data_IF_113371756968
#
_entry.id   IF_113371756968
#
_cell.length_a   1.000
_cell.length_b   1.000
_cell.length_c   1.000
_cell.angle_alpha   90.00
_cell.angle_beta   90.00
_cell.angle_gamma   90.00
#
_symmetry.space_group_name_H-M   'P 1'
#
loop_
_entity.id
_entity.type
_entity.pdbx_description
1 polymer ?
#
# COMPACT_ATOMS: atom_id res chain seq x y z
N UNK A 1 -76.72 -0.09 18.01
CA UNK A 1 -77.19 0.61 16.57
C UNK A 1 -76.00 0.54 15.37
N UNK A 2 -76.02 -0.09 14.59
CA UNK A 2 -76.70 -0.95 13.60
C UNK A 2 -76.46 -2.63 13.69
N UNK A 3 -76.70 -3.68 13.25
CA UNK A 3 -76.81 -4.88 12.73
C UNK A 3 -76.38 -5.19 11.39
N UNK A 4 -75.35 -6.16 10.78
CA UNK A 4 -75.93 -7.10 10.02
C UNK A 4 -74.08 -7.98 9.63
N UNK A 5 -74.30 -8.91 9.64
CA UNK A 5 -74.95 -10.28 9.63
C UNK A 5 -74.06 -11.78 9.59
N UNK A 6 -74.34 -12.69 10.45
CA UNK A 6 -73.44 -13.94 9.96
C UNK A 6 -74.87 -14.07 8.76
N UNK A 7 -73.76 -15.14 7.53
CA UNK A 7 -74.43 -15.86 6.80
C UNK A 7 -73.62 -16.92 6.55
N UNK A 8 -73.91 -18.28 7.10
CA UNK A 8 -73.04 -19.60 7.53
C UNK A 8 -73.56 -19.74 6.21
N UNK A 9 -72.55 -20.65 5.14
CA UNK A 9 -72.64 -20.93 4.08
C UNK A 9 -71.61 -22.34 4.27
N UNK A 10 -72.59 -23.64 4.55
CA UNK A 10 -71.91 -24.81 4.33
C UNK A 10 -72.03 -25.50 3.16
N UNK A 11 -70.40 -25.70 2.61
CA UNK A 11 -71.13 -26.73 1.41
C UNK A 11 -69.77 -27.12 1.04
N UNK A 12 -69.72 -27.94 1.09
CA UNK A 12 -69.02 -29.80 -0.02
C UNK A 12 -67.38 -29.80 0.16
N UNK A 13 -67.01 -30.51 0.92
CA UNK A 13 -65.33 -30.56 0.49
C UNK A 13 -65.77 -31.87 -0.23
N UNK A 14 -65.33 -31.51 -1.53
CA UNK A 14 -64.82 -32.70 -2.79
C UNK A 14 -62.97 -33.30 -2.25
N UNK A 15 -62.72 -34.07 -2.12
CA UNK A 15 -61.75 -34.20 -2.06
C UNK A 15 -61.22 -34.73 -3.36
N UNK A 16 -60.84 -33.23 -4.05
CA UNK A 16 -59.78 -34.04 -5.51
C UNK A 16 -58.34 -34.15 -4.74
N UNK A 17 -58.57 -35.89 -5.02
CA UNK A 17 -56.53 -36.16 -4.96
C UNK A 17 -56.56 -35.89 -5.88
N UNK A 18 -55.62 -34.57 -6.38
CA UNK A 18 -54.53 -34.21 -7.14
C UNK A 18 -53.25 -34.71 -6.32
N UNK A 19 -52.73 -35.66 -6.90
CA UNK A 19 -51.45 -36.73 -6.92
C UNK A 19 -50.73 -35.24 -7.24
N UNK A 20 -49.65 -35.16 -6.07
CA UNK A 20 -48.07 -35.00 -6.61
C UNK A 20 -47.48 -35.75 -7.12
N UNK A 21 -47.28 -34.94 -8.60
CA UNK A 21 -45.89 -36.17 -9.50
C UNK A 21 -45.21 -36.05 -9.00
N UNK A 22 -44.72 -36.67 -7.88
CA UNK A 22 -43.45 -36.36 -7.33
C UNK A 22 -42.78 -37.12 -8.27
N UNK A 23 -41.69 -36.28 -9.09
CA UNK A 23 -40.60 -36.31 -9.74
C UNK A 23 -39.22 -36.33 -8.20
N UNK A 24 -39.58 -37.41 -7.28
CA UNK A 24 -38.71 -37.72 -6.31
C UNK A 24 -37.52 -38.98 -6.59
N UNK A 25 -36.36 -37.93 -6.77
CA UNK A 25 -35.29 -38.96 -7.46
C UNK A 25 -34.85 -40.07 -6.93
N UNK A 26 -35.18 -41.03 -7.52
CA UNK A 26 -35.17 -42.61 -7.03
C UNK A 26 -34.74 -42.12 -6.31
N UNK A 27 -35.62 -43.08 -5.06
CA UNK A 27 -35.50 -43.89 -3.95
C UNK A 27 -34.71 -45.23 -3.80
N UNK A 28 -33.56 -45.12 -4.60
CA UNK A 28 -32.90 -46.04 -4.16
C UNK A 28 -32.10 -45.59 -3.08
N UNK A 29 -31.89 -46.64 -2.62
CA UNK A 29 -30.97 -46.92 -1.09
C UNK A 29 -29.31 -47.11 -2.02
N UNK A 30 -28.67 -46.15 -1.55
CA UNK A 30 -26.94 -45.61 -1.65
C UNK A 30 -26.40 -46.14 -1.09
N UNK A 31 -25.00 -46.92 -1.16
CA UNK A 31 -24.21 -47.47 -0.36
C UNK A 31 -22.61 -46.62 -1.08
N UNK A 32 -22.90 -46.27 -2.21
CA UNK A 32 -21.66 -45.10 -3.15
C UNK A 32 -21.93 -44.76 -4.03
N UNK A 33 -21.80 -43.52 -4.32
CA UNK A 33 -22.20 -42.73 -5.18
C UNK A 33 -22.50 -42.89 -6.64
N UNK A 34 -21.42 -44.06 -7.25
CA UNK A 34 -21.71 -44.06 -8.32
C UNK A 34 -23.21 -45.05 -8.45
N UNK A 35 -23.72 -45.49 -7.38
CA UNK A 35 -24.94 -46.03 -7.36
C UNK A 35 -26.27 -44.70 -7.63
N UNK A 36 -25.91 -43.38 -7.58
CA UNK A 36 -26.71 -42.66 -7.80
C UNK A 36 -26.59 -41.94 -9.81
N UNK A 37 -27.18 -42.49 -10.24
CA UNK A 37 -27.15 -42.38 -11.79
C UNK A 37 -27.77 -41.05 -12.15
N UNK A 38 -28.38 -39.87 -11.56
CA UNK A 38 -28.78 -38.71 -11.82
C UNK A 38 -27.14 -37.86 -12.01
N UNK A 39 -26.97 -37.06 -12.77
CA UNK A 39 -25.87 -36.17 -13.08
C UNK A 39 -26.19 -35.38 -12.03
N UNK A 40 -24.91 -34.69 -11.23
CA UNK A 40 -25.03 -33.83 -10.48
C UNK A 40 -25.74 -34.52 -8.60
N UNK A 41 -25.61 -35.86 -8.86
CA UNK A 41 -26.44 -36.32 -7.37
C UNK A 41 -24.72 -37.22 -7.17
N UNK A 42 -24.99 -37.44 -5.54
CA UNK A 42 -24.25 -38.17 -4.94
C UNK A 42 -24.37 -38.97 -3.41
N UNK A 43 -24.16 -39.82 -2.88
CA UNK A 43 -24.43 -40.75 -1.38
C UNK A 43 -24.82 -40.23 -0.65
N UNK A 44 -25.89 -39.84 0.15
CA UNK A 44 -25.27 -39.54 1.55
C UNK A 44 -25.43 -40.82 2.10
N UNK A 45 -24.48 -41.53 2.52
CA UNK A 45 -24.11 -42.82 3.26
C UNK A 45 -24.63 -42.65 4.93
N UNK A 46 -25.11 -41.81 5.21
CA UNK A 46 -25.49 -41.94 6.76
C UNK A 46 -27.08 -42.14 6.48
N UNK A 47 -27.90 -41.79 5.59
CA UNK A 47 -29.25 -41.86 5.54
C UNK A 47 -29.21 -42.84 4.23
N UNK A 48 -28.48 -43.55 3.73
CA UNK A 48 -28.57 -44.38 2.54
C UNK A 48 -29.40 -43.59 0.98
N UNK A 49 -29.34 -42.11 0.77
CA UNK A 49 -30.14 -41.88 -0.59
C UNK A 49 -29.35 -40.79 -1.05
N UNK A 50 -29.47 -40.47 -2.34
CA UNK A 50 -29.06 -40.16 -3.15
C UNK A 50 -29.57 -38.12 -3.14
N UNK A 51 -28.67 -37.21 -2.77
CA UNK A 51 -28.65 -36.17 -2.52
C UNK A 51 -27.99 -35.13 -3.87
N UNK A 52 -28.42 -33.86 -3.95
CA UNK A 52 -27.74 -33.42 -4.82
C UNK A 52 -26.44 -33.09 -4.48
N UNK A 53 -25.47 -33.06 -5.51
CA UNK A 53 -24.03 -32.77 -5.14
C UNK A 53 -23.47 -31.22 -6.08
N UNK A 54 -24.43 -30.82 -7.12
CA UNK A 54 -24.34 -29.84 -7.83
C UNK A 54 -25.39 -29.56 -8.61
N UNK A 55 -25.55 -27.89 -8.98
CA UNK A 55 -27.02 -27.51 -9.49
C UNK A 55 -27.74 -28.45 -9.95
N UNK A 56 -26.92 -29.14 -11.12
CA UNK A 56 -27.46 -29.96 -12.18
C UNK A 56 -28.29 -31.29 -12.03
N UNK A 57 -28.21 -31.49 -10.54
CA UNK A 57 -29.37 -32.49 -10.31
C UNK A 57 -30.58 -31.99 -9.54
N UNK A 58 -30.63 -30.82 -9.94
CA UNK A 58 -32.08 -29.63 -9.39
C UNK A 58 -32.34 -29.62 -10.29
N UNK A 59 -34.25 -29.01 -10.07
CA UNK A 59 -34.87 -28.37 -11.51
C UNK A 59 -34.73 -27.09 -11.66
N UNK A 60 -35.01 -26.24 -12.58
CA UNK A 60 -34.56 -25.34 -13.50
C UNK A 60 -34.25 -23.84 -12.01
N UNK A 61 -35.23 -24.22 -11.20
CA UNK A 61 -35.64 -23.34 -10.44
C UNK A 61 -34.93 -23.31 -8.75
N UNK A 62 -34.10 -24.39 -8.93
CA UNK A 62 -33.61 -24.65 -7.91
C UNK A 62 -32.23 -24.98 -7.70
N UNK A 63 -31.45 -25.08 -6.81
CA UNK A 63 -29.77 -25.21 -6.59
C UNK A 63 -29.70 -25.97 -5.57
N UNK A 64 -28.33 -26.69 -5.48
CA UNK A 64 -28.05 -27.97 -4.34
C UNK A 64 -27.18 -26.93 -3.17
N UNK A 65 -28.05 -27.18 -2.07
CA UNK A 65 -27.40 -26.81 -0.62
C UNK A 65 -26.47 -27.63 -0.61
N UNK A 66 -25.86 -26.76 0.64
CA UNK A 66 -24.91 -27.93 1.23
C UNK A 66 -25.39 -29.14 2.03
N UNK A 67 -26.77 -29.15 2.51
CA UNK A 67 -27.50 -30.50 2.57
C UNK A 67 -28.10 -31.41 1.84
N UNK A 68 -27.44 -30.94 0.62
CA UNK A 68 -27.60 -32.10 -0.40
C UNK A 68 -29.42 -32.15 -0.97
N UNK A 69 -30.03 -30.90 -0.66
CA UNK A 69 -31.06 -30.94 -0.89
C UNK A 69 -31.58 -29.43 -1.98
N UNK A 70 -32.30 -29.96 -2.93
CA UNK A 70 -32.50 -28.97 -4.04
C UNK A 70 -33.37 -28.08 -3.27
N UNK A 71 -33.13 -26.58 -3.03
CA UNK A 71 -33.75 -26.16 -2.46
C UNK A 71 -34.50 -24.88 -3.91
N UNK A 72 -35.25 -24.10 -3.71
CA UNK A 72 -36.23 -23.03 -4.43
C UNK A 72 -35.24 -21.93 -4.22
N UNK A 73 -34.06 -21.00 -5.52
CA UNK A 73 -33.77 -19.95 -5.42
C UNK A 73 -35.01 -19.08 -4.76
N UNK A 74 -34.68 -18.56 -3.93
CA UNK A 74 -35.69 -17.48 -2.92
C UNK A 74 -34.65 -16.36 -3.60
N UNK A 75 -34.79 -15.74 -5.10
CA UNK A 75 -33.98 -14.40 -5.34
C UNK A 75 -32.40 -15.21 -5.75
N UNK A 76 -31.62 -14.34 -5.79
CA UNK A 76 -30.37 -14.12 -6.36
C UNK A 76 -29.40 -13.17 -5.43
N UNK A 77 -28.24 -13.86 -6.21
CA UNK A 77 -27.01 -13.44 -4.81
C UNK A 77 -25.74 -13.04 -5.54
N UNK A 78 -26.00 -13.55 -6.93
CA UNK A 78 -25.17 -13.19 -8.31
C UNK A 78 -25.61 -13.34 -9.33
N UNK A 79 -25.11 -12.61 -10.43
CA UNK A 79 -25.46 -12.86 -11.81
C UNK A 79 -25.90 -14.25 -12.53
N UNK A 80 -25.40 -15.15 -11.88
CA UNK A 80 -25.01 -16.23 -12.64
C UNK A 80 -26.35 -17.42 -11.34
N UNK A 81 -26.77 -16.53 -10.67
CA UNK A 81 -28.24 -17.15 -10.33
C UNK A 81 -29.75 -16.94 -11.31
N UNK A 82 -29.31 -16.02 -12.49
CA UNK A 82 -30.29 -15.42 -12.68
C UNK A 82 -30.02 -16.18 -14.44
N UNK A 83 -30.65 -17.91 -14.27
CA UNK A 83 -30.33 -18.54 -15.44
C UNK A 83 -31.09 -18.14 -17.11
N UNK A 84 -32.29 -17.10 -17.10
CA UNK A 84 -32.72 -17.05 -17.94
C UNK A 84 -31.45 -15.91 -18.44
N UNK A 85 -31.43 -15.72 -20.29
CA UNK A 85 -30.92 -15.08 -21.09
C UNK A 85 -31.02 -13.74 -21.00
N UNK A 86 -30.50 -12.80 -20.74
CA UNK A 86 -30.36 -11.10 -20.63
C UNK A 86 -31.28 -11.22 -19.49
N UNK A 87 -30.79 -12.14 -18.43
CA UNK A 87 -31.51 -11.42 -17.11
C UNK A 87 -29.72 -11.31 -15.84
N UNK A 88 -30.26 -10.69 -14.63
CA UNK A 88 -29.22 -10.35 -13.96
C UNK A 88 -29.73 -9.64 -12.18
N UNK A 89 -29.05 -10.38 -11.84
CA UNK A 89 -29.17 -10.30 -10.14
C UNK A 89 -29.23 -8.63 -9.35
N UNK A 90 -30.65 -8.06 -9.12
CA UNK A 90 -30.68 -6.57 -7.79
C UNK A 90 -30.21 -7.48 -7.19
N UNK A 91 -28.84 -7.52 -6.26
CA UNK A 91 -28.71 -7.66 -4.77
C UNK A 91 -29.25 -7.13 -3.86
N UNK A 92 -30.36 -6.01 -4.33
CA UNK A 92 -30.50 -5.42 -3.10
C UNK A 92 -32.22 -5.59 -2.73
N UNK A 93 -32.83 -6.25 -3.81
CA UNK A 93 -34.54 -7.04 -4.16
C UNK A 93 -34.17 -8.45 -3.68
N UNK A 94 -33.12 -8.84 -4.12
CA UNK A 94 -32.19 -10.28 -4.34
C UNK A 94 -33.45 -10.88 -5.41
N UNK A 95 -33.97 -10.37 -6.74
CA UNK A 95 -34.58 -10.56 -7.87
C UNK A 95 -33.61 -10.75 -8.56
N UNK A 96 -34.10 -11.72 -9.69
CA UNK A 96 -33.60 -11.30 -11.21
C UNK A 96 -34.30 -10.25 -12.20
N UNK A 97 -33.91 -9.83 -12.33
CA UNK A 97 -34.68 -8.42 -13.39
C UNK A 97 -34.17 -8.90 -14.77
N UNK A 98 -35.43 -8.37 -15.65
CA UNK A 98 -35.31 -9.32 -16.76
C UNK A 98 -34.90 -8.01 -17.72
N UNK A 99 -33.83 -8.23 -18.96
CA UNK A 99 -33.35 -7.02 -19.48
C UNK A 99 -31.82 -7.34 -19.88
N UNK A 100 -31.20 -6.48 -20.90
CA UNK A 100 -29.42 -6.58 -21.15
C UNK A 100 -28.99 -5.39 -19.79
N UNK A 101 -28.26 -6.18 -18.84
CA UNK A 101 -27.70 -5.13 -18.16
C UNK A 101 -26.79 -4.48 -19.06
N UNK A 102 -26.79 -2.98 -18.64
CA UNK A 102 -25.83 -1.88 -19.15
C UNK A 102 -26.87 -1.04 -20.10
N UNK A 103 -28.19 -1.34 -20.53
CA UNK A 103 -28.89 -0.77 -21.77
C UNK A 103 -29.75 0.24 -21.35
N UNK A 104 -29.40 1.01 -21.79
CA UNK A 104 -30.80 2.46 -21.60
C UNK A 104 -32.43 1.97 -21.71
N UNK A 105 -33.50 1.83 -21.24
CA UNK A 105 -34.48 1.52 -20.50
C UNK A 105 -34.61 0.11 -20.07
N UNK A 106 -33.70 -0.85 -19.61
CA UNK A 106 -34.08 -1.96 -19.31
C UNK A 106 -34.53 -1.91 -17.22
N UNK A 107 -34.90 -2.82 -17.01
CA UNK A 107 -35.53 -2.66 -15.62
C UNK A 107 -33.35 -2.80 -14.90
N UNK A 108 -34.27 -1.59 -13.37
CA UNK A 108 -32.84 -1.89 -12.46
C UNK A 108 -33.29 -1.85 -11.62
N UNK A 109 -32.96 -2.36 -10.46
CA UNK A 109 -32.77 -1.69 -9.01
C UNK A 109 -31.39 -1.15 -8.35
N UNK A 110 -30.78 -0.73 -9.38
CA UNK A 110 -29.26 0.35 -8.79
C UNK A 110 -28.73 0.99 -10.19
N UNK A 111 -28.16 1.84 -9.54
CA UNK A 111 -27.89 2.97 -10.74
C UNK A 111 -26.32 1.55 -11.60
N UNK A 112 -25.41 0.84 -10.79
CA UNK A 112 -24.61 -0.14 -11.55
C UNK A 112 -24.99 -1.31 -12.66
N UNK A 113 -26.56 -1.49 -12.77
CA UNK A 113 -27.13 -2.01 -13.81
C UNK A 113 -27.19 -1.48 -14.89
N UNK A 114 -27.00 0.38 -15.05
CA UNK A 114 -27.14 1.37 -16.02
C UNK A 114 -26.33 1.09 -16.72
N UNK A 115 -25.88 1.59 -18.06
CA UNK A 115 -24.71 1.93 -18.59
C UNK A 115 -24.42 2.93 -17.92
N UNK A 116 -22.71 3.89 -18.08
CA UNK A 116 -22.29 5.01 -17.91
C UNK A 116 -23.18 6.21 -18.72
N UNK A 117 -23.17 6.70 -17.56
CA UNK A 117 -24.28 8.21 -18.43
C UNK A 117 -25.76 8.13 -17.98
N UNK A 118 -26.24 7.09 -17.26
CA UNK A 118 -27.85 6.72 -17.20
C UNK A 118 -27.81 5.99 -15.48
N UNK A 119 -29.07 6.75 -14.94
CA UNK A 119 -29.47 5.77 -13.49
C UNK A 119 -30.67 5.48 -13.48
N UNK A 120 -30.53 4.48 -12.58
CA UNK A 120 -31.90 3.88 -12.33
C UNK A 120 -33.32 4.86 -11.91
N UNK A 121 -34.04 5.37 -12.41
CA UNK A 121 -35.28 6.12 -11.98
C UNK A 121 -36.92 5.30 -12.65
N UNK A 122 -37.52 4.97 -11.40
CA UNK A 122 -38.62 4.16 -11.63
C UNK A 122 -38.26 2.86 -12.07
N UNK A 123 -37.66 2.33 -11.65
CA UNK A 123 -36.88 0.99 -12.09
C UNK A 123 -36.22 0.86 -12.98
N UNK A 124 -36.10 1.18 -14.11
CA UNK A 124 -35.95 1.61 -15.17
C UNK A 124 -34.67 2.44 -15.66
N UNK A 125 -33.67 2.11 -16.77
CA UNK A 125 -32.37 2.91 -16.58
C UNK A 125 -32.52 4.22 -17.63
N UNK A 126 -32.34 5.38 -17.18
CA UNK A 126 -32.58 6.44 -18.00
C UNK A 126 -31.38 7.56 -17.96
N UNK A 127 -31.53 8.47 -19.09
CA UNK A 127 -30.48 9.50 -18.72
C UNK A 127 -30.10 10.38 -17.77
N UNK A 128 -28.93 10.36 -17.22
CA UNK A 128 -28.45 11.02 -16.24
C UNK A 128 -27.56 10.68 -15.48
N UNK A 129 -27.30 11.36 -14.41
CA UNK A 129 -26.43 10.87 -12.82
C UNK A 129 -26.40 11.50 -11.57
N UNK A 130 -26.20 10.54 -10.52
CA UNK A 130 -26.66 11.04 -9.66
C UNK A 130 -25.12 11.73 -8.64
N UNK A 131 -24.35 10.99 -9.28
CA UNK A 131 -23.02 11.14 -8.78
C UNK A 131 -21.89 10.66 -9.84
N UNK A 132 -20.78 11.27 -9.70
CA UNK A 132 -19.60 11.43 -10.45
C UNK A 132 -19.07 9.67 -11.07
N UNK A 133 -19.41 8.91 -10.16
CA UNK A 133 -19.50 7.14 -9.77
C UNK A 133 -20.58 6.66 -11.42
N UNK A 134 -21.52 7.80 -11.64
CA UNK A 134 -22.46 7.16 -13.04
C UNK A 134 -21.77 7.31 -14.13
N UNK A 135 -20.72 8.58 -14.21
CA UNK A 135 -20.32 9.13 -15.55
C UNK A 135 -19.12 7.93 -15.85
N UNK A 136 -19.00 8.12 -17.06
CA UNK A 136 -17.64 7.72 -17.79
C UNK A 136 -16.60 8.37 -17.64
N UNK A 137 -14.92 7.92 -17.51
CA UNK A 137 -14.15 8.60 -16.84
C UNK A 137 -13.41 9.67 -17.90
N UNK A 138 -13.51 10.59 -17.00
CA UNK A 138 -12.95 12.11 -17.65
C UNK A 138 -14.68 12.87 -17.67
N UNK A 139 -15.54 12.15 -16.89
CA UNK A 139 -17.00 13.47 -16.71
C UNK A 139 -17.51 13.69 -15.33
N UNK A 140 -18.10 14.65 -15.26
CA UNK A 140 -18.56 15.09 -13.72
C UNK A 140 -19.71 15.36 -13.89
N UNK A 141 -20.65 14.84 -12.66
CA UNK A 141 -22.25 14.96 -12.86
C UNK A 141 -22.49 16.56 -12.15
N UNK A 142 -23.14 16.97 -13.23
CA UNK A 142 -23.16 18.61 -12.92
C UNK A 142 -24.59 18.51 -13.98
N UNK A 143 -25.67 19.11 -12.17
CA UNK A 143 -27.07 19.25 -12.57
C UNK A 143 -27.93 18.05 -12.75
N UNK A 144 -27.12 16.55 -12.78
CA UNK A 144 -28.03 15.58 -12.97
C UNK A 144 -27.32 14.90 -14.69
N UNK A 145 -26.65 15.34 -15.47
CA UNK A 145 -26.16 15.40 -16.45
C UNK A 145 -24.48 15.06 -16.71
N UNK A 146 -23.86 13.98 -17.22
CA UNK A 146 -22.49 13.78 -17.14
C UNK A 146 -21.85 14.67 -18.27
N UNK A 147 -20.89 15.62 -18.06
CA UNK A 147 -20.46 16.33 -18.45
C UNK A 147 -18.41 16.32 -18.80
N UNK A 148 -18.05 16.94 -20.05
CA UNK A 148 -16.96 16.48 -20.03
C UNK A 148 -16.04 17.62 -19.89
N UNK A 149 -14.88 17.89 -19.34
CA UNK A 149 -14.10 19.35 -19.06
C UNK A 149 -14.59 20.02 -17.67
N UNK A 150 -15.62 19.57 -17.05
CA UNK A 150 -15.95 19.91 -15.39
C UNK A 150 -15.32 18.74 -14.28
N UNK A 151 -15.28 19.66 -13.59
CA UNK A 151 -14.65 18.28 -12.17
C UNK A 151 -15.27 18.89 -11.06
N UNK A 152 -15.77 17.60 -10.36
CA UNK A 152 -15.99 18.20 -8.93
C UNK A 152 -14.93 17.42 -8.25
N UNK A 153 -13.59 16.97 -8.24
CA UNK A 153 -12.36 16.88 -7.56
C UNK A 153 -10.85 16.65 -8.46
N UNK A 154 -10.14 16.68 -7.92
CA UNK A 154 -8.42 16.86 -9.04
C UNK A 154 -8.36 15.74 -9.86
N UNK A 155 -8.89 14.51 -9.17
CA UNK A 155 -8.63 13.41 -10.07
C UNK A 155 -9.71 13.21 -11.33
N UNK A 156 -10.40 13.93 -11.51
CA UNK A 156 -11.26 14.07 -12.86
C UNK A 156 -10.66 14.66 -13.95
N UNK A 157 -9.48 15.53 -13.43
CA UNK A 157 -8.10 16.68 -14.53
C UNK A 157 -7.50 16.04 -14.91
N UNK A 158 -6.85 16.34 -15.86
CA UNK A 158 -5.92 15.61 -16.98
C UNK A 158 -4.51 16.11 -15.75
N UNK A 159 -3.73 15.11 -15.47
CA UNK A 159 -2.37 14.89 -14.92
C UNK A 159 -2.26 16.22 -14.95
N UNK A 160 -1.17 16.95 -13.84
CA UNK A 160 -0.76 18.52 -13.62
C UNK A 160 -1.53 19.39 -13.44
N UNK A 161 -3.14 18.66 -13.34
CA UNK A 161 -4.18 20.29 -13.30
C UNK A 161 -4.98 19.39 -12.21
N UNK A 162 -5.68 20.71 -11.64
CA UNK A 162 -6.22 20.85 -10.37
C UNK A 162 -7.85 20.96 -10.54
N UNK A 163 -8.79 20.97 -10.16
CA UNK A 163 -10.34 21.30 -10.25
C UNK A 163 -10.36 22.51 -9.31
N UNK A 164 -10.41 23.80 -10.13
CA UNK A 164 -10.73 25.28 -9.63
C UNK A 164 -11.85 25.92 -10.34
N UNK A 165 -12.88 25.84 -8.75
CA UNK A 165 -14.52 26.05 -9.49
C UNK A 165 -15.40 25.16 -10.68
N UNK A 166 -14.82 23.91 -10.35
CA UNK A 166 -15.90 23.54 -11.45
C UNK A 166 -14.71 23.04 -12.90
N UNK A 167 -13.56 23.48 -13.38
CA UNK A 167 -13.16 23.83 -14.32
C UNK A 167 -11.48 23.07 -13.88
N UNK A 168 -10.96 22.33 -14.56
CA UNK A 168 -9.85 21.98 -14.80
C UNK A 168 -8.76 22.88 -15.34
N UNK A 169 -7.72 23.43 -14.13
CA UNK A 169 -6.64 24.26 -14.58
C UNK A 169 -5.60 23.50 -14.38
N UNK A 170 -4.32 24.10 -14.67
CA UNK A 170 -3.08 23.51 -14.82
C UNK A 170 -2.84 24.62 -13.64
N UNK A 171 -1.54 23.64 -12.41
CA UNK A 171 -1.41 24.20 -11.48
C UNK A 171 0.15 24.55 -11.59
N UNK A 172 0.27 26.03 -11.52
CA UNK A 172 1.61 26.76 -12.13
C UNK A 172 2.52 26.87 -10.59
N UNK A 173 2.08 26.39 -9.35
CA UNK A 173 3.21 26.74 -8.24
C UNK A 173 4.43 26.42 -8.38
N UNK A 174 4.64 25.10 -9.42
CA UNK A 174 6.21 24.52 -10.13
C UNK A 174 6.56 23.85 -10.67
N UNK A 175 7.64 23.32 -10.99
CA UNK A 175 7.82 22.38 -12.15
C UNK A 175 7.75 20.83 -11.53
N UNK A 176 6.98 20.19 -11.89
CA UNK A 176 6.03 19.24 -11.36
C UNK A 176 7.09 18.31 -12.24
N UNK A 177 7.68 17.42 -11.75
CA UNK A 177 8.24 15.91 -12.38
C UNK A 177 9.35 16.82 -13.10
N UNK A 178 9.82 18.12 -13.32
CA UNK A 178 11.15 18.46 -14.12
C UNK A 178 12.53 17.74 -13.81
N UNK A 179 13.19 17.31 -14.36
CA UNK A 179 14.77 16.47 -13.64
C UNK A 179 15.42 17.97 -12.71
N UNK A 180 16.09 17.93 -12.28
CA UNK A 180 16.64 18.46 -11.23
C UNK A 180 17.88 18.07 -10.35
N UNK A 181 18.80 18.87 -9.76
CA UNK A 181 20.07 17.91 -9.03
C UNK A 181 20.01 18.95 -8.16
N UNK A 182 20.44 18.06 -6.75
CA UNK A 182 20.45 18.43 -5.40
C UNK A 182 20.70 19.87 -5.51
N UNK A 183 19.73 20.93 -4.23
CA UNK A 183 20.66 21.77 -4.24
C UNK A 183 21.68 22.12 -3.57
N UNK A 184 22.68 23.19 -3.97
CA UNK A 184 23.88 23.61 -3.81
C UNK A 184 24.23 24.86 -3.02
N UNK A 185 25.30 25.14 -2.91
CA UNK A 185 25.15 27.12 -2.84
C UNK A 185 25.24 27.88 -3.93
N UNK A 186 25.24 26.57 -5.24
CA UNK A 186 25.62 27.51 -6.61
C UNK A 186 24.18 27.31 -7.18
N UNK A 187 23.36 26.74 -6.84
CA UNK A 187 22.24 26.50 -6.81
C UNK A 187 21.46 26.05 -6.23
N UNK A 188 20.64 27.02 -5.29
CA UNK A 188 20.09 26.90 -4.22
C UNK A 188 18.43 26.91 -4.40
N UNK A 189 18.17 26.69 -5.81
CA UNK A 189 16.40 26.78 -5.72
C UNK A 189 16.31 26.02 -7.09
N UNK A 190 16.62 24.74 -7.06
CA UNK A 190 16.71 23.78 -8.24
C UNK A 190 15.40 23.39 -8.70
N UNK A 191 14.16 23.86 -8.17
CA UNK A 191 12.98 23.64 -8.97
C UNK A 191 12.20 24.92 -8.70
N UNK A 192 12.41 25.84 -8.93
CA UNK A 192 11.77 27.46 -9.20
C UNK A 192 11.62 28.09 -7.50
N UNK A 193 11.63 27.34 -6.69
CA UNK A 193 11.10 28.05 -5.28
C UNK A 193 11.99 27.62 -3.94
N UNK A 194 12.72 28.46 -3.53
CA UNK A 194 12.80 27.54 -1.85
C UNK A 194 12.39 26.67 -1.12
N UNK A 195 11.24 26.44 -1.21
CA UNK A 195 10.21 25.24 -0.58
C UNK A 195 10.06 23.99 -1.87
N UNK A 196 10.54 23.92 -2.78
CA UNK A 196 10.66 22.93 -3.88
C UNK A 196 11.50 22.14 -3.62
N UNK A 197 11.52 20.91 -3.43
CA UNK A 197 12.45 20.23 -3.32
C UNK A 197 13.08 18.87 -4.12
N UNK A 198 13.93 18.85 -4.82
CA UNK A 198 14.58 17.82 -5.66
C UNK A 198 14.67 16.61 -4.59
N UNK A 199 13.68 15.82 -5.35
CA UNK A 199 13.35 14.25 -4.61
C UNK A 199 13.74 13.54 -5.56
N UNK A 200 14.11 12.08 -4.90
CA UNK A 200 14.75 10.79 -5.65
C UNK A 200 13.59 9.92 -5.73
N UNK A 201 13.26 9.22 -7.23
CA UNK A 201 12.58 8.10 -7.09
C UNK A 201 13.24 6.65 -6.98
N UNK A 202 12.67 6.02 -5.89
CA UNK A 202 13.31 5.06 -5.41
C UNK A 202 12.58 3.74 -5.87
N UNK A 203 11.64 3.90 -7.11
CA UNK A 203 11.19 2.48 -7.37
C UNK A 203 12.46 2.52 -8.77
N UNK A 204 13.22 3.03 -9.84
CA UNK A 204 13.68 3.10 -10.76
C UNK A 204 15.02 2.83 -10.18
N UNK A 205 14.68 1.10 -10.58
CA UNK A 205 16.34 0.25 -10.53
C UNK A 205 17.32 0.35 -11.36
N UNK A 206 17.69 2.06 -11.75
CA UNK A 206 18.53 2.25 -12.40
C UNK A 206 19.34 3.20 -12.33
N UNK A 207 18.90 4.04 -11.50
CA UNK A 207 19.54 5.31 -11.07
C UNK A 207 18.67 6.52 -11.28
N UNK A 208 18.62 7.04 -10.08
CA UNK A 208 18.02 8.08 -9.56
C UNK A 208 17.37 9.33 -11.12
N UNK A 209 16.15 9.44 -11.14
CA UNK A 209 15.61 10.19 -11.74
C UNK A 209 15.22 11.43 -10.49
N UNK A 210 15.98 11.95 -10.77
CA UNK A 210 15.85 13.27 -9.66
C UNK A 210 14.98 14.45 -10.25
N UNK A 211 13.84 14.57 -9.67
CA UNK A 211 12.67 14.90 -10.24
C UNK A 211 12.15 15.95 -9.10
N UNK A 212 11.86 17.28 -9.34
CA UNK A 212 10.79 18.37 -8.87
C UNK A 212 9.80 18.20 -7.83
N UNK A 213 9.77 18.40 -6.70
CA UNK A 213 8.98 18.40 -5.77
C UNK A 213 8.22 19.84 -5.74
N UNK A 214 6.76 20.04 -5.75
CA UNK A 214 6.45 21.35 -5.14
C UNK A 214 5.68 21.73 -3.75
N UNK A 215 6.24 22.74 -3.29
CA UNK A 215 5.45 22.39 -1.84
C UNK A 215 3.76 22.36 -1.29
N UNK A 216 3.39 21.82 -0.50
CA UNK A 216 2.33 22.00 -0.37
C UNK A 216 1.85 21.98 1.05
N UNK A 217 3.22 22.42 1.97
CA UNK A 217 3.29 22.15 3.47
C UNK A 217 2.24 23.24 3.88
N UNK A 218 1.49 24.47 3.77
CA UNK A 218 0.36 25.27 3.61
C UNK A 218 -0.97 24.09 3.83
N UNK A 219 -0.85 23.61 3.74
CA UNK A 219 -2.12 22.31 3.06
C UNK A 219 -2.56 22.69 1.77
N UNK A 220 -1.90 23.21 1.00
CA UNK A 220 -2.35 23.48 -0.47
C UNK A 220 -2.24 21.84 -1.09
N UNK A 221 -4.00 21.86 -1.93
CA UNK A 221 -3.89 20.66 -2.64
C UNK A 221 -2.97 20.28 -3.55
N UNK A 222 -2.58 18.91 -4.37
CA UNK A 222 -1.88 18.77 -5.06
C UNK A 222 -2.36 18.11 -5.96
N UNK A 223 -2.09 18.55 -7.91
CA UNK A 223 -2.76 18.36 -8.73
C UNK A 223 -3.27 16.93 -8.66
N UNK A 224 -3.55 16.46 -9.82
CA UNK A 224 -3.88 15.09 -10.45
C UNK A 224 -2.89 14.52 -10.49
N UNK A 225 -3.13 12.99 -10.32
CA UNK A 225 -1.32 12.57 -10.08
C UNK A 225 -0.55 12.55 -9.07
N UNK A 226 -0.95 13.81 -8.40
CA UNK A 226 0.39 14.34 -6.71
C UNK A 226 -0.19 14.03 -5.71
N UNK A 227 0.31 13.20 -4.85
CA UNK A 227 -0.01 14.11 -3.54
C UNK A 227 0.88 14.75 -2.52
N UNK A 228 0.69 15.16 -1.57
CA UNK A 228 1.22 16.09 -0.55
C UNK A 228 1.94 15.07 0.23
N UNK A 229 3.00 14.75 0.22
CA UNK A 229 3.60 13.66 0.80
C UNK A 229 5.21 14.24 1.88
N UNK A 230 5.45 13.82 2.86
CA UNK A 230 6.43 14.31 3.81
C UNK A 230 7.85 14.41 3.02
N UNK A 231 8.71 15.25 2.85
CA UNK A 231 9.75 15.02 2.53
C UNK A 231 10.93 15.24 3.89
N UNK A 232 11.35 13.82 3.65
CA UNK A 232 12.03 13.30 4.84
C UNK A 232 13.71 13.83 4.18
N UNK A 233 14.35 13.93 5.06
CA UNK A 233 16.29 13.58 4.40
C UNK A 233 16.84 12.59 5.80
N UNK A 234 17.84 11.49 5.58
CA UNK A 234 18.27 10.97 6.43
C UNK A 234 19.23 12.25 7.10
N UNK A 235 19.80 11.17 8.59
CA UNK A 235 20.70 12.27 9.01
C UNK A 235 22.02 12.60 8.60
N UNK A 236 22.95 13.24 9.11
CA UNK A 236 24.18 13.85 8.32
C UNK A 236 24.82 12.51 8.71
N UNK A 237 24.88 11.68 9.53
CA UNK A 237 25.67 10.92 10.29
C UNK A 237 25.50 10.25 9.27
N UNK A 238 27.07 9.56 8.47
CA UNK A 238 26.94 8.45 7.81
C UNK A 238 27.22 7.29 8.30
N UNK A 239 26.80 5.79 8.16
CA UNK A 239 27.20 4.67 8.46
C UNK A 239 27.55 3.45 7.97
N UNK A 240 28.17 2.62 8.45
CA UNK A 240 28.27 1.20 7.92
C UNK A 240 27.64 0.25 8.44
N UNK A 241 26.54 0.15 9.52
CA UNK A 241 25.57 -0.45 9.86
C UNK A 241 24.41 0.45 10.95
N UNK A 242 24.04 -0.73 11.56
CA UNK A 242 22.68 -0.16 11.96
C UNK A 242 23.21 -0.06 13.25
N UNK A 243 24.20 -0.98 13.83
CA UNK A 243 24.93 -0.77 14.79
C UNK A 243 25.35 0.78 15.43
N UNK A 244 25.95 1.44 14.53
CA UNK A 244 26.80 2.76 14.30
C UNK A 244 25.91 3.89 14.65
N UNK A 245 24.28 3.86 13.78
CA UNK A 245 23.31 4.82 14.50
C UNK A 245 22.81 3.99 15.64
N UNK A 246 22.43 3.02 16.20
CA UNK A 246 22.09 2.95 17.49
C UNK A 246 22.87 3.79 18.52
N UNK A 247 24.46 4.07 18.43
CA UNK A 247 24.99 4.40 19.52
C UNK A 247 24.60 5.61 19.70
N UNK A 248 23.91 6.06 20.39
CA UNK A 248 23.79 8.15 20.86
C UNK A 248 25.00 8.63 21.41
N UNK A 249 26.49 8.06 20.55
CA UNK A 249 27.85 8.60 21.58
C UNK A 249 29.03 7.93 20.61
N UNK A 250 30.07 7.84 21.41
CA UNK A 250 31.05 7.28 20.48
C UNK A 250 30.84 5.47 19.91
N UNK A 251 30.61 4.97 18.63
CA UNK A 251 30.94 3.60 18.87
C UNK A 251 32.55 3.34 18.60
N UNK A 252 32.35 2.03 19.61
CA UNK A 252 33.91 1.91 19.94
C UNK A 252 34.13 0.45 19.88
N UNK A 253 34.81 -0.39 18.59
CA UNK A 253 35.17 -1.68 18.56
C UNK A 253 35.22 -2.08 20.19
N UNK A 254 34.82 -3.81 20.01
CA UNK A 254 35.63 -4.65 21.83
C UNK A 254 36.75 -3.98 21.42
N UNK A 255 37.32 -3.72 22.76
CA UNK A 255 39.08 -3.48 23.04
C UNK A 255 40.03 -4.32 22.78
N UNK A 256 39.29 -5.33 22.57
CA UNK A 256 40.25 -6.90 21.54
C UNK A 256 40.62 -6.26 20.26
N UNK A 257 41.52 -6.33 19.93
CA UNK A 257 42.41 -6.15 18.94
C UNK A 257 42.84 -7.80 18.66
N UNK A 258 43.10 -8.49 17.45
CA UNK A 258 42.95 -9.29 16.92
C UNK A 258 43.85 -9.53 15.78
N UNK A 259 44.80 -10.55 15.78
CA UNK A 259 45.87 -10.13 14.63
C UNK A 259 46.00 -11.74 13.73
N UNK A 260 45.59 -11.27 12.26
CA UNK A 260 45.71 -12.32 11.26
C UNK A 260 46.79 -12.83 11.08
N UNK A 261 47.09 -13.66 10.42
CA UNK A 261 48.48 -14.52 9.66
C UNK A 261 49.18 -13.92 8.93
N UNK A 262 48.12 -13.19 7.99
CA UNK A 262 48.25 -12.40 6.55
C UNK A 262 47.70 -11.20 6.54
N UNK A 263 48.05 -10.59 5.87
CA UNK A 263 47.56 -9.09 5.33
C UNK A 263 46.31 -9.45 5.15
N UNK A 264 45.26 -9.02 5.07
CA UNK A 264 43.75 -9.07 5.50
C UNK A 264 43.62 -8.46 3.29
N UNK A 265 43.52 -9.07 2.02
CA UNK A 265 42.79 -9.07 0.95
C UNK A 265 41.68 -9.92 1.14
N UNK A 266 40.56 -8.93 0.83
CA UNK A 266 39.04 -8.95 0.75
C UNK A 266 38.94 -9.59 -0.44
N UNK A 267 38.15 -11.01 -0.41
CA UNK A 267 37.67 -11.89 -1.72
C UNK A 267 36.43 -12.09 -1.65
N UNK A 268 35.51 -12.26 -3.34
CA UNK A 268 34.50 -12.33 -3.31
C UNK A 268 33.89 -14.17 -3.23
N UNK A 269 32.74 -14.34 -3.15
CA UNK A 269 32.67 -15.86 -3.27
C UNK A 269 33.35 -16.76 -4.22
N UNK A 270 33.57 -15.96 -5.45
CA UNK A 270 34.40 -17.12 -6.41
C UNK A 270 36.13 -16.83 -5.98
N UNK A 271 36.26 -16.56 -4.82
CA UNK A 271 37.86 -16.46 -4.69
C UNK A 271 38.42 -15.06 -5.49
N UNK A 272 38.11 -14.29 -6.20
CA UNK A 272 38.69 -12.82 -6.79
C UNK A 272 38.74 -12.34 -5.67
N UNK A 273 39.78 -11.10 -5.82
CA UNK A 273 40.07 -10.23 -4.90
C UNK A 273 38.48 -9.23 -4.62
N UNK A 274 38.30 -9.02 -4.07
CA UNK A 274 36.86 -7.84 -4.09
C UNK A 274 37.73 -6.44 -4.24
N UNK A 275 37.40 -5.92 -5.33
CA UNK A 275 38.20 -4.65 -5.71
C UNK A 275 37.51 -3.57 -4.53
N UNK A 276 36.21 -3.94 -4.10
CA UNK A 276 35.14 -2.59 -3.49
C UNK A 276 35.08 -3.46 -1.74
N UNK A 277 35.48 -4.04 -1.65
CA UNK A 277 35.86 -4.25 -0.17
C UNK A 277 36.68 -4.06 0.58
N UNK A 278 36.53 -2.96 1.64
CA UNK A 278 38.08 -2.88 2.78
C UNK A 278 38.40 -3.10 3.70
N UNK A 279 37.78 -4.63 4.07
CA UNK A 279 38.48 -5.17 5.35
C UNK A 279 37.66 -6.64 5.22
N UNK A 280 38.36 -7.86 5.59
CA UNK A 280 38.51 -8.95 6.03
C UNK A 280 37.75 -9.51 7.75
N UNK A 281 36.67 -10.30 7.34
CA UNK A 281 35.77 -10.84 8.69
C UNK A 281 36.85 -12.37 8.52
N UNK A 282 37.21 -12.25 9.68
CA UNK A 282 37.45 -13.61 10.19
C UNK A 282 36.75 -14.61 11.35
N UNK A 283 36.28 -15.38 11.49
CA UNK A 283 36.04 -16.48 12.49
C UNK A 283 36.67 -17.40 13.34
N UNK A 284 36.68 -17.18 14.51
CA UNK A 284 37.04 -18.51 15.29
C UNK A 284 38.24 -17.74 15.97
N UNK A 285 38.83 -15.51 15.99
CA UNK A 285 40.14 -15.93 15.69
C UNK A 285 39.92 -15.88 17.58
N UNK A 286 41.81 -15.74 17.92
CA UNK A 286 41.54 -15.82 19.40
C UNK A 286 41.76 -14.61 20.31
N UNK A 287 42.07 -13.60 19.56
CA UNK A 287 42.38 -12.17 19.94
C UNK A 287 40.86 -11.33 19.94
N UNK A 288 39.78 -12.54 19.77
CA UNK A 288 38.38 -11.64 19.96
C UNK A 288 38.26 -12.50 20.93
N UNK A 289 38.60 -13.37 21.81
CA UNK A 289 38.19 -13.80 23.24
C UNK A 289 38.54 -13.60 24.23
N UNK A 290 38.50 -12.24 24.78
CA UNK A 290 38.92 -11.76 26.41
C UNK A 290 38.81 -12.71 27.63
N UNK A 291 39.13 -14.14 27.46
CA UNK A 291 38.84 -14.63 28.46
C UNK A 291 37.89 -15.37 28.59
N UNK A 292 36.37 -14.69 28.13
CA UNK A 292 35.87 -15.35 28.55
C UNK A 292 35.25 -16.57 27.64
N UNK A 293 34.89 -18.37 27.77
CA UNK A 293 34.03 -18.81 27.08
C UNK A 293 32.65 -18.02 26.39
N UNK A 294 32.88 -17.93 25.25
CA UNK A 294 31.79 -17.52 24.14
C UNK A 294 31.59 -16.36 23.89
N UNK A 295 33.06 -15.52 23.79
CA UNK A 295 33.20 -14.34 23.35
C UNK A 295 33.16 -14.37 21.78
N UNK A 296 33.12 -12.66 21.08
CA UNK A 296 32.90 -12.30 19.37
C UNK A 296 33.77 -13.49 18.91
N UNK A 297 33.65 -13.95 18.12
CA UNK A 297 34.26 -15.01 16.81
C UNK A 297 34.56 -14.30 15.86
N UNK A 298 34.42 -13.03 15.32
CA UNK A 298 34.48 -12.38 14.28
C UNK A 298 35.36 -11.04 14.44
N UNK A 299 36.90 -11.15 14.21
CA UNK A 299 37.70 -10.34 13.67
C UNK A 299 37.65 -9.41 12.40
N UNK A 300 37.72 -8.43 12.49
CA UNK A 300 37.52 -7.32 11.13
C UNK A 300 39.14 -6.52 10.76
N UNK A 301 39.36 -6.76 9.95
CA UNK A 301 40.74 -6.77 9.80
C UNK A 301 40.84 -5.68 8.24
N UNK A 302 41.47 -4.90 8.44
CA UNK A 302 41.22 -3.29 7.19
C UNK A 302 42.46 -4.16 5.88
N UNK A 303 42.16 -4.02 5.19
CA UNK A 303 42.32 -4.54 3.41
C UNK A 303 44.42 -4.32 3.62
N UNK A 304 45.41 -4.69 3.54
CA UNK A 304 46.43 -4.90 3.68
C UNK A 304 47.41 -4.65 5.16
N UNK A 305 46.25 -4.99 6.06
CA UNK A 305 46.89 -4.95 7.28
C UNK A 305 46.92 -6.29 7.94
N UNK A 306 47.55 -7.12 9.23
CA UNK A 306 47.29 -7.86 9.84
C UNK A 306 46.68 -7.65 11.10
N UNK A 307 46.55 -6.38 11.63
CA UNK A 307 45.61 -6.36 13.22
C UNK A 307 44.28 -5.78 12.75
N UNK A 308 43.20 -6.14 13.36
CA UNK A 308 41.63 -5.75 13.35
C UNK A 308 41.51 -5.53 14.48
N UNK A 309 39.73 -5.29 14.71
CA UNK A 309 39.43 -5.09 15.42
C UNK A 309 38.13 -6.45 15.96
N UNK A 310 37.96 -6.39 17.21
CA UNK A 310 36.78 -7.80 17.47
C UNK A 310 35.65 -7.30 17.27
N UNK A 311 34.49 -7.63 17.41
CA UNK A 311 33.05 -7.46 17.25
C UNK A 311 32.50 -7.84 18.71
N UNK A 312 31.14 -7.92 18.98
CA UNK A 312 30.62 -8.03 20.44
C UNK A 312 29.42 -9.07 20.01
N UNK A 313 29.24 -9.89 20.89
CA UNK A 313 27.75 -10.49 20.62
C UNK A 313 26.80 -10.53 22.36
N UNK A 314 27.58 -9.96 23.43
CA UNK A 314 26.91 -9.84 24.63
C UNK A 314 27.80 -8.58 25.67
N UNK A 315 27.01 -7.81 26.30
CA UNK A 315 27.75 -6.70 26.79
C UNK A 315 28.57 -6.85 27.97
N UNK A 316 28.83 -8.10 28.37
CA UNK A 316 29.97 -8.26 29.28
C UNK A 316 31.24 -8.25 28.34
N UNK A 317 31.02 -8.50 27.21
CA UNK A 317 32.39 -8.46 26.04
C UNK A 317 32.84 -6.86 25.72
N UNK A 318 31.96 -5.63 26.34
CA UNK A 318 32.29 -4.70 26.11
C UNK A 318 32.70 -3.69 27.45
N UNK A 319 34.02 -2.98 27.01
CA UNK A 319 34.15 -1.87 28.58
C UNK A 319 33.27 -1.41 28.68
N UNK A 320 33.18 -1.17 30.36
CA UNK A 320 33.27 0.43 30.78
C UNK A 320 31.81 0.41 31.12
N UNK A 321 31.52 -0.88 31.02
CA UNK A 321 29.69 -1.19 30.94
C UNK A 321 28.79 -0.31 29.81
N UNK A 322 29.83 -0.72 28.64
CA UNK A 322 28.90 -0.54 27.17
C UNK A 322 28.14 -1.67 26.90
N UNK A 323 27.12 -0.93 26.02
CA UNK A 323 26.45 -1.97 25.47
C UNK A 323 26.26 -2.68 24.21
N UNK A 324 26.67 -4.20 24.41
CA UNK A 324 26.69 -4.89 23.05
C UNK A 324 25.83 -5.06 21.66
N UNK A 325 25.83 -3.84 20.72
CA UNK A 325 25.22 -3.74 20.00
C UNK A 325 25.32 -3.98 18.59
N UNK A 326 24.61 -4.98 17.90
CA UNK A 326 24.99 -5.76 16.40
C UNK A 326 26.62 -5.35 16.06
N UNK A 327 27.55 -6.04 17.00
CA UNK A 327 28.69 -6.38 16.70
C UNK A 327 29.35 -5.31 17.42
N UNK A 328 29.30 -4.14 17.91
CA UNK A 328 30.12 -3.11 18.37
C UNK A 328 29.28 -2.82 19.65
N UNK A 329 30.59 -2.35 20.25
CA UNK A 329 30.25 -1.46 21.95
C UNK A 329 30.24 -0.25 21.88
N UNK A 330 28.17 0.10 22.27
CA UNK A 330 28.16 1.50 22.42
C UNK A 330 28.20 1.79 23.75
N UNK A 331 29.16 2.81 23.88
CA UNK A 331 29.32 3.55 25.05
C UNK A 331 28.20 4.94 24.94
N UNK A 332 27.44 4.49 26.20
CA UNK A 332 26.28 5.05 26.16
C UNK A 332 24.81 5.20 25.98
N UNK A 333 23.87 5.81 25.67
CA UNK A 333 22.39 5.27 25.63
C UNK A 333 21.87 4.32 24.21
N UNK A 334 21.90 3.50 24.18
CA UNK A 334 21.32 2.58 22.84
C UNK A 334 20.09 2.94 22.45
N UNK A 335 19.96 3.44 21.25
CA UNK A 335 18.52 4.07 20.69
C UNK A 335 18.17 2.82 19.32
N UNK A 336 17.55 1.70 20.21
CA UNK A 336 17.12 0.71 18.95
C UNK A 336 16.67 0.52 17.45
N UNK A 337 15.85 2.21 17.58
CA UNK A 337 14.85 2.74 16.98
C UNK A 337 15.93 3.24 15.61
N UNK A 338 17.11 3.11 15.65
CA UNK A 338 17.88 3.79 14.45
C UNK A 338 18.13 2.49 13.66
N UNK A 339 17.98 2.89 12.67
CA UNK A 339 19.06 2.14 11.76
C UNK A 339 19.46 2.62 10.57
N UNK A 340 20.68 1.93 10.17
CA UNK A 340 21.69 2.43 8.71
C UNK A 340 21.07 2.35 7.69
N UNK A 341 20.49 3.21 6.61
CA UNK A 341 19.78 2.74 5.21
C UNK A 341 21.10 3.63 4.55
N UNK A 342 21.18 2.42 3.38
CA UNK A 342 21.86 2.74 2.20
C UNK A 342 21.09 2.29 1.20
N UNK A 343 21.68 2.85 -0.14
CA UNK A 343 21.47 2.60 -1.27
C UNK A 343 21.56 0.92 -1.12
N UNK A 344 21.36 0.71 -2.63
CA UNK A 344 21.40 -0.99 -2.90
C UNK A 344 23.02 -0.64 -3.81
N UNK A 345 23.77 -1.66 -3.03
CA UNK A 345 25.63 -1.20 -3.73
C UNK A 345 26.00 -0.37 -2.83
N UNK A 346 25.68 0.01 -1.80
CA UNK A 346 26.81 1.41 -1.11
C UNK A 346 27.29 0.43 -0.05
N UNK A 347 28.60 0.60 -0.09
CA UNK A 347 29.14 0.66 1.37
C UNK A 347 29.09 1.07 2.55
N UNK A 348 27.78 2.53 2.70
CA UNK A 348 27.85 3.32 3.27
C UNK A 348 26.06 3.69 3.50
N UNK A 349 25.75 3.65 4.42
CA UNK A 349 24.68 4.39 4.78
C UNK A 349 24.32 6.07 5.26
N UNK A 350 23.06 6.33 5.54
CA UNK A 350 22.95 7.54 6.64
C UNK A 350 21.79 6.93 7.66
N UNK A 351 22.49 7.24 8.66
CA UNK A 351 22.09 6.95 9.81
C UNK A 351 20.26 7.29 9.78
N UNK A 352 18.76 6.65 10.03
CA UNK A 352 17.48 7.39 10.73
C UNK A 352 17.65 7.89 12.28
N UNK A 353 17.05 8.89 12.26
CA UNK A 353 16.46 9.76 13.32
C UNK A 353 15.58 8.81 14.37
N UNK A 354 15.63 8.87 15.59
CA UNK A 354 14.83 8.30 16.40
C UNK A 354 13.94 9.63 17.45
N UNK A 355 15.00 10.86 17.43
CA UNK A 355 14.26 11.39 18.33
C UNK A 355 14.74 13.11 17.32
N UNK A 356 14.02 14.46 17.43
CA UNK A 356 14.19 15.48 16.88
C UNK A 356 15.15 16.04 16.95
N UNK A 357 16.39 15.63 18.12
CA UNK A 357 17.53 16.12 18.39
C UNK A 357 18.82 14.68 17.68
N UNK A 358 18.34 14.34 16.73
CA UNK A 358 19.26 13.36 15.82
C UNK A 358 18.91 14.41 14.78
N UNK A 359 18.34 15.13 14.37
CA UNK A 359 17.88 16.10 13.14
C UNK A 359 18.65 17.21 12.89
N UNK A 360 19.07 18.09 11.59
CA UNK A 360 20.28 18.57 11.98
C UNK A 360 19.07 19.64 12.12
N UNK A 361 19.60 20.61 13.33
CA UNK A 361 19.00 22.11 13.31
C UNK A 361 18.94 23.06 12.43
N UNK A 362 18.28 23.34 11.74
CA UNK A 362 17.69 24.26 11.22
C UNK A 362 17.97 26.00 11.63
N UNK A 363 18.53 26.72 10.03
CA UNK A 363 19.16 28.23 11.17
C UNK A 363 18.32 29.18 9.95
N UNK A 364 17.66 30.07 10.54
CA UNK A 364 17.29 31.27 9.30
C UNK A 364 18.55 31.55 8.26
N UNK A 365 18.65 31.87 7.30
CA UNK A 365 19.68 32.50 6.23
C UNK A 365 18.91 33.99 6.08
N UNK A 366 19.87 34.63 6.89
CA UNK A 366 19.19 36.22 6.84
C UNK A 366 19.53 37.04 5.44
N UNK A 367 20.05 36.24 4.18
CA UNK A 367 20.07 36.87 3.12
C UNK A 367 18.78 36.21 2.58
N UNK A 368 18.51 35.70 2.79
CA UNK A 368 17.13 34.71 2.04
C UNK A 368 15.84 35.05 2.73
N UNK A 369 15.75 35.59 3.77
CA UNK A 369 14.81 35.51 5.02
C UNK A 369 14.14 34.29 4.57
N UNK A 370 14.47 32.79 4.90
CA UNK A 370 14.35 31.34 5.08
C UNK A 370 15.03 30.95 5.30
N UNK A 371 14.99 29.66 6.16
CA UNK A 371 15.28 28.21 7.27
C UNK A 371 16.23 27.89 5.67
N UNK A 372 17.33 27.74 6.52
CA UNK A 372 18.35 27.20 5.48
C UNK A 372 17.96 25.49 5.17
N UNK A 373 17.47 25.05 5.72
CA UNK A 373 17.05 23.47 5.02
C UNK A 373 15.75 23.30 4.50
N UNK A 374 14.88 23.51 5.50
CA UNK A 374 13.28 24.06 5.21
C UNK A 374 13.02 24.62 4.32
N UNK A 375 13.36 25.53 4.09
CA UNK A 375 13.24 26.91 3.02
C UNK A 375 11.91 27.34 4.05
N UNK A 376 11.43 26.98 4.79
CA UNK A 376 10.36 28.01 5.87
C UNK A 376 10.65 29.48 5.69
N UNK A 377 9.69 30.59 5.81
CA UNK A 377 10.10 31.97 6.12
C UNK A 377 10.45 32.11 7.08
N UNK A 378 11.40 33.28 7.58
CA UNK A 378 12.16 33.47 8.73
C UNK A 378 12.30 34.68 9.06
N UNK A 379 12.47 35.27 10.09
CA UNK A 379 12.87 36.16 10.52
C UNK A 379 14.58 36.09 11.29
N UNK A 380 16.00 37.09 10.79
CA UNK A 380 17.25 36.59 10.75
C UNK A 380 16.93 37.62 12.61
N UNK A 381 17.34 36.42 13.24
CA UNK A 381 17.92 36.89 14.49
C UNK A 381 16.77 36.05 15.53
N UNK A 382 15.55 35.11 14.83
CA UNK A 382 14.43 34.81 15.81
C UNK A 382 14.82 33.00 15.55
N UNK A 383 13.73 32.63 16.48
CA UNK A 383 14.36 30.69 16.49
C UNK A 383 13.21 30.47 15.40
N UNK A 384 12.98 30.94 14.38
CA UNK A 384 11.49 30.79 13.81
C UNK A 384 11.53 29.14 12.73
N UNK A 385 12.79 28.56 12.92
CA UNK A 385 13.34 27.45 12.11
C UNK A 385 12.73 26.40 13.00
N UNK A 386 12.96 26.42 14.44
CA UNK A 386 12.96 25.25 15.14
C UNK A 386 13.85 24.41 14.96
N UNK A 387 13.42 22.71 15.58
CA UNK A 387 14.12 21.81 15.36
C UNK A 387 13.74 20.81 14.28
N UNK A 388 14.35 20.72 13.21
CA UNK A 388 14.05 19.63 12.24
C UNK A 388 13.24 18.30 13.07
N UNK A 389 11.59 17.63 12.77
CA UNK A 389 11.03 17.01 13.44
C UNK A 389 11.49 15.51 12.76
N UNK A 390 11.82 14.47 14.09
CA UNK A 390 12.10 13.24 13.11
C UNK A 390 10.94 12.44 13.17
N UNK A 391 10.47 11.75 11.74
CA UNK A 391 9.31 11.02 11.29
C UNK A 391 9.46 10.30 10.75
N UNK A 392 8.85 9.26 11.02
CA UNK A 392 9.20 7.29 10.31
C UNK A 392 11.04 7.43 9.71
N UNK A 393 11.60 7.26 10.96
CA UNK A 393 13.09 7.56 10.48
C UNK A 393 13.54 8.71 10.13
N UNK A 394 13.18 9.33 9.34
CA UNK A 394 13.27 10.95 8.37
C UNK A 394 13.62 12.15 9.38
N UNK A 395 14.40 12.84 8.70
CA UNK A 395 13.77 14.21 9.49
C UNK A 395 12.92 14.84 8.25
N UNK A 396 12.27 15.34 9.09
CA UNK A 396 11.38 16.17 7.86
C UNK A 396 11.22 17.40 7.81
N UNK A 397 12.16 17.54 6.54
CA UNK A 397 11.94 19.38 5.95
C UNK A 397 11.26 20.03 5.55
N UNK A 398 10.03 19.39 4.78
CA UNK A 398 8.88 19.75 4.16
C UNK A 398 7.74 18.68 3.57
N UNK A 399 6.85 19.33 3.22
CA UNK A 399 5.61 18.63 2.50
C UNK A 399 6.03 18.82 0.86
N UNK A 400 5.99 17.75 0.12
CA UNK A 400 6.20 18.52 -1.36
C UNK A 400 4.54 17.57 -2.12
N UNK A 401 3.96 18.34 -2.85
CA UNK A 401 3.34 17.35 -4.16
C UNK A 401 4.69 16.27 -5.27
N UNK A 402 4.55 15.10 -4.88
CA UNK A 402 5.00 14.26 -5.86
C UNK A 402 4.26 12.92 -6.07
N UNK A 403 4.35 12.83 -7.19
CA UNK A 403 3.53 11.12 -8.15
C UNK A 403 2.69 10.30 -6.92
N UNK A 404 1.66 10.03 -6.93
CA UNK A 404 1.36 8.68 -5.95
C UNK A 404 1.66 7.82 -5.99
N UNK A 405 1.74 7.35 -4.64
CA UNK A 405 2.14 5.89 -4.84
C UNK A 405 2.00 4.85 -5.55
N UNK A 406 3.17 4.66 -6.02
CA UNK A 406 2.58 3.54 -7.57
C UNK A 406 3.46 4.26 -9.32
N UNK A 407 3.47 6.17 -9.05
CA UNK A 407 4.07 6.41 -10.41
C UNK A 407 4.80 6.88 -10.13
N UNK A 408 5.79 6.90 -11.20
CA UNK A 408 6.70 7.36 -11.87
C UNK A 408 6.69 8.68 -12.58
N UNK A 409 7.45 9.58 -12.70
CA UNK A 409 7.38 10.83 -13.71
C UNK A 409 6.75 11.01 -14.80
N UNK A 410 7.31 9.95 -15.71
CA UNK A 410 7.45 9.75 -17.33
C UNK A 410 5.67 9.21 -17.13
N UNK A 411 5.23 8.32 -16.02
CA UNK A 411 3.89 7.68 -16.12
C UNK A 411 2.88 8.93 -15.88
N UNK A 412 3.36 9.55 -15.30
CA UNK A 412 2.13 10.87 -15.14
C UNK A 412 2.57 11.80 -16.24
N UNK A 413 3.42 12.19 -16.69
CA UNK A 413 3.85 13.51 -17.87
C UNK A 413 3.10 12.67 -19.13
N UNK A 414 2.94 11.14 -19.33
CA UNK A 414 2.97 10.59 -20.66
C UNK A 414 3.30 10.20 -21.30
N UNK A 415 4.87 10.23 -21.12
CA UNK A 415 6.49 9.95 -21.95
C UNK A 415 6.44 8.67 -22.20
#
# INVERSE_FOLDING_TARGET
MSHRSFSTIAALFALAASGCSSNTPSTGLCTTDSECTLPGTRCDTGQGRCVCATDEACEADQFCNRAGVCQTLSGCTSNDDCRQEGTFCDRLSGQCLSGPSLQLGSLCGLASHCPYGSVCTDGKCSMGCFDDGDCVLGEACVDGTCQAGVCSQDAFCDYVEKCDDGVCKQDFRGPYCRGCTQRTAANPEPCDAPRNFCLINNRELGGFTQFCGVDCSLGQACPNGFRCGGVVILTQQTCLGSAECQCGGQVRYAEATCTVPSACNPRLPNGDPDPNATACFVEGHPGCNGGVDGGPNTCVVTRGQTDGNCTCTADTECADGSTCTAGLCCAGSVRPERECVGGEGTVSGYCTCATDDDCPRDNCDGSRGACAISGKPCTPGNDDCGPIPCVDGGCLIGQNCAPEQGLACSEVLGE
#
